data_IF_769256175739
#
_entry.id   IF_769256175739
#
_cell.length_a   1.000
_cell.length_b   1.000
_cell.length_c   1.000
_cell.angle_alpha   90.00
_cell.angle_beta   90.00
_cell.angle_gamma   90.00
#
_symmetry.space_group_name_H-M   'P 1'
#
loop_
_entity.id
_entity.type
_entity.pdbx_description
1 polymer ?
#
# COMPACT_ATOMS: atom_id res chain seq x y z
N UNK A 1 12.71 21.74 28.65
CA UNK A 1 12.52 20.23 28.01
C UNK A 1 13.01 20.46 26.91
N UNK A 2 14.34 20.17 26.26
CA UNK A 2 14.44 20.13 24.77
C UNK A 2 14.63 18.76 23.70
N UNK A 3 13.58 19.11 23.36
CA UNK A 3 12.86 18.50 22.07
C UNK A 3 14.77 18.01 21.17
N UNK A 4 14.90 16.38 21.80
CA UNK A 4 15.58 15.88 20.65
C UNK A 4 15.33 15.71 19.66
N UNK A 5 15.41 17.08 18.75
CA UNK A 5 15.35 16.87 16.80
C UNK A 5 15.82 15.56 16.51
N UNK A 6 15.12 14.37 16.05
CA UNK A 6 15.13 12.77 15.73
C UNK A 6 16.20 13.60 14.67
N UNK A 7 17.51 13.14 13.94
CA UNK A 7 18.53 13.35 13.18
C UNK A 7 17.40 13.04 11.98
N UNK A 8 17.62 13.72 10.72
CA UNK A 8 16.90 13.17 9.52
C UNK A 8 17.05 11.39 9.35
N UNK A 9 18.58 11.01 9.57
CA UNK A 9 19.21 10.27 9.73
C UNK A 9 19.00 8.92 10.35
N UNK A 10 18.32 9.12 11.48
CA UNK A 10 18.13 8.55 12.94
C UNK A 10 16.40 8.28 12.68
N UNK A 11 16.12 8.91 11.93
CA UNK A 11 14.31 8.63 11.61
C UNK A 11 13.92 7.65 10.21
N UNK A 12 15.04 7.92 9.05
CA UNK A 12 15.04 7.13 8.06
C UNK A 12 15.68 5.44 8.72
N UNK A 13 16.79 5.47 9.83
CA UNK A 13 17.14 4.58 10.26
C UNK A 13 16.16 3.38 10.81
N UNK A 14 14.96 4.64 11.87
CA UNK A 14 14.24 3.85 12.66
C UNK A 14 13.07 3.12 11.84
N UNK A 15 12.76 4.36 10.59
CA UNK A 15 11.54 3.66 9.65
C UNK A 15 12.14 2.10 8.59
N UNK A 16 13.35 2.26 8.23
CA UNK A 16 13.87 1.41 7.94
C UNK A 16 14.30 -0.53 8.66
N UNK A 17 14.19 -0.23 9.62
CA UNK A 17 15.00 -0.68 10.82
C UNK A 17 12.91 -1.68 11.07
N UNK A 18 12.26 -0.87 11.10
CA UNK A 18 10.66 -1.27 11.81
C UNK A 18 10.03 -2.55 10.44
N UNK A 19 10.86 -2.57 9.50
CA UNK A 19 10.44 -3.40 8.33
C UNK A 19 10.18 -4.87 8.75
N UNK A 20 11.38 -5.45 9.56
CA UNK A 20 11.45 -6.78 10.21
C UNK A 20 10.57 -6.83 11.28
N UNK A 21 10.02 -5.79 11.97
CA UNK A 21 8.88 -5.81 12.87
C UNK A 21 7.77 -6.09 12.66
N UNK A 22 7.71 -5.58 11.60
CA UNK A 22 6.29 -5.34 10.59
C UNK A 22 5.82 -7.08 9.74
N UNK A 23 6.93 -7.46 9.15
CA UNK A 23 6.68 -8.82 8.53
C UNK A 23 7.00 -9.90 9.89
N UNK A 24 7.62 -9.67 10.90
CA UNK A 24 7.27 -10.38 12.01
C UNK A 24 6.11 -10.50 13.02
N UNK A 25 5.23 -9.47 13.14
CA UNK A 25 4.47 -8.99 13.63
C UNK A 25 2.96 -9.74 12.24
N UNK A 26 3.34 -9.89 11.40
CA UNK A 26 2.37 -10.14 10.42
C UNK A 26 2.27 -12.20 10.55
N UNK A 27 3.44 -12.29 10.86
CA UNK A 27 3.98 -14.18 10.66
C UNK A 27 3.21 -14.52 12.15
N UNK A 28 3.64 -13.52 13.23
CA UNK A 28 3.40 -13.65 14.15
C UNK A 28 1.38 -14.33 14.61
N UNK A 29 0.83 -13.22 14.26
CA UNK A 29 -0.62 -12.87 13.79
C UNK A 29 -1.87 -13.90 13.22
N UNK A 30 -0.66 -14.39 11.94
CA UNK A 30 -0.72 -16.10 11.22
C UNK A 30 -0.96 -17.28 12.12
N UNK A 31 0.44 -17.43 12.79
CA UNK A 31 0.57 -18.14 13.86
C UNK A 31 -0.57 -18.15 15.02
N UNK A 32 -0.75 -16.98 15.45
CA UNK A 32 -1.23 -16.90 16.86
C UNK A 32 -3.37 -17.36 16.55
N UNK A 33 -3.23 -16.75 15.28
CA UNK A 33 -4.71 -17.13 14.83
C UNK A 33 -4.73 -18.52 14.16
N UNK A 34 -3.80 -19.11 13.86
CA UNK A 34 -3.34 -20.87 13.03
C UNK A 34 -4.26 -21.77 14.43
N UNK A 35 -3.46 -21.23 15.57
CA UNK A 35 -3.19 -21.86 16.56
C UNK A 35 -4.83 -21.55 17.80
N UNK A 36 -5.41 -20.60 17.30
CA UNK A 36 -6.45 -20.43 18.09
C UNK A 36 -7.39 -21.25 17.23
N UNK A 37 -7.67 -20.91 16.29
CA UNK A 37 -8.82 -22.11 15.39
C UNK A 37 -8.79 -23.53 15.50
N UNK A 38 -7.65 -23.94 15.64
CA UNK A 38 -7.23 -25.25 16.33
C UNK A 38 -7.60 -25.65 17.57
N UNK A 39 -7.51 -24.54 18.48
CA UNK A 39 -8.11 -24.74 19.92
C UNK A 39 -9.38 -24.75 19.83
N UNK A 40 -9.93 -23.51 19.05
CA UNK A 40 -11.26 -23.65 19.11
C UNK A 40 -12.43 -24.80 18.29
N UNK A 41 -11.74 -25.27 17.26
CA UNK A 41 -12.25 -26.41 16.73
C UNK A 41 -12.66 -27.33 17.65
N UNK A 42 -11.18 -28.15 18.16
CA UNK A 42 -10.99 -29.11 18.61
C UNK A 42 -11.58 -28.91 20.70
N UNK A 43 -12.43 -27.51 20.96
CA UNK A 43 -13.42 -27.76 21.75
C UNK A 43 -14.76 -27.62 21.46
N UNK A 44 -14.38 -27.28 20.35
CA UNK A 44 -16.11 -27.01 19.89
C UNK A 44 -16.58 -29.04 19.34
N UNK A 45 -15.94 -29.18 18.72
CA UNK A 45 -15.80 -30.35 18.12
C UNK A 45 -15.16 -32.14 18.79
N UNK A 46 -15.59 -31.45 19.89
CA UNK A 46 -14.54 -32.72 20.89
C UNK A 46 -14.36 -33.86 20.12
N UNK A 47 -15.94 -34.98 19.98
CA UNK A 47 -16.26 -35.72 19.89
C UNK A 47 -15.80 -36.11 18.24
N UNK A 48 -15.86 -35.46 17.34
CA UNK A 48 -15.92 -35.41 16.28
C UNK A 48 -14.45 -34.68 15.48
N UNK A 49 -13.64 -34.40 16.15
CA UNK A 49 -12.31 -33.73 15.34
C UNK A 49 -11.30 -33.78 17.00
N UNK A 50 -10.21 -34.45 16.15
CA UNK A 50 -9.20 -34.98 17.23
C UNK A 50 -8.33 -35.91 16.32
N UNK A 51 -7.38 -35.13 15.05
CA UNK A 51 -6.45 -35.53 14.26
C UNK A 51 -5.29 -35.38 15.40
N UNK A 52 -4.21 -35.95 15.51
CA UNK A 52 -2.55 -35.97 16.05
C UNK A 52 -2.31 -34.67 16.14
N UNK A 53 -2.44 -34.21 14.30
CA UNK A 53 -1.84 -33.13 13.92
C UNK A 53 -2.73 -31.90 14.13
N UNK A 54 -2.63 -30.91 14.22
CA UNK A 54 -3.08 -29.34 14.11
C UNK A 54 -3.70 -29.33 12.30
N UNK A 55 -4.62 -30.22 12.23
CA UNK A 55 -4.89 -29.82 10.89
C UNK A 55 -5.36 -29.04 10.46
N UNK A 56 -6.31 -27.69 10.82
CA UNK A 56 -7.05 -26.62 10.57
C UNK A 56 -6.42 -25.06 10.68
N UNK A 57 -5.24 -25.22 11.69
CA UNK A 57 -4.05 -24.36 11.82
C UNK A 57 -3.42 -24.63 10.53
N UNK A 58 -3.02 -25.86 10.70
CA UNK A 58 -1.81 -26.55 9.26
C UNK A 58 -3.38 -25.83 7.89
N UNK A 59 -3.93 -26.35 7.96
CA UNK A 59 -4.87 -25.86 6.72
C UNK A 59 -4.51 -23.83 6.58
N UNK A 60 -5.02 -23.24 7.31
CA UNK A 60 -5.39 -21.67 7.36
C UNK A 60 -3.81 -21.68 7.17
N UNK A 61 -2.84 -21.73 7.47
CA UNK A 61 -1.50 -21.83 7.47
C UNK A 61 -1.10 -21.40 6.01
N UNK A 62 -1.17 -22.87 5.26
CA UNK A 62 -1.06 -23.24 4.12
C UNK A 62 -1.31 -22.37 3.25
N UNK A 63 -2.68 -21.73 2.89
CA UNK A 63 -3.31 -21.22 2.18
C UNK A 63 -2.93 -19.83 2.31
N UNK A 64 -2.89 -19.34 3.09
CA UNK A 64 -2.38 -17.99 3.64
C UNK A 64 -1.02 -17.74 2.90
N UNK A 65 0.19 -18.61 3.97
CA UNK A 65 1.22 -18.72 3.13
C UNK A 65 1.78 -18.78 1.91
N UNK A 66 0.60 -20.02 1.09
CA UNK A 66 1.24 -20.59 0.08
C UNK A 66 0.64 -19.65 -0.82
N UNK A 67 -0.52 -18.85 -0.56
CA UNK A 67 -1.12 -17.77 -1.23
C UNK A 67 -0.02 -16.87 -1.50
N UNK A 68 0.17 -16.05 -0.45
CA UNK A 68 1.25 -14.77 -0.44
C UNK A 68 2.58 -15.05 -1.12
N UNK A 69 2.85 -16.56 -1.06
CA UNK A 69 4.35 -16.67 -1.31
C UNK A 69 4.16 -16.76 -3.56
N UNK A 70 2.66 -17.86 -3.63
CA UNK A 70 2.14 -17.54 -4.70
C UNK A 70 2.50 -16.47 -6.23
N UNK A 71 1.28 -15.26 -5.15
CA UNK A 71 1.45 -13.78 -5.57
C UNK A 71 2.35 -12.77 -5.40
N UNK A 72 3.35 -13.04 -4.27
CA UNK A 72 5.00 -12.44 -4.51
C UNK A 72 5.57 -13.21 -5.71
N UNK A 73 5.58 -14.22 -5.56
CA UNK A 73 6.08 -14.93 -7.32
C UNK A 73 5.93 -14.45 -8.17
N UNK A 74 4.38 -14.18 -8.36
CA UNK A 74 3.93 -13.98 -10.00
C UNK A 74 4.17 -11.92 -9.93
N UNK A 75 3.98 -11.71 -8.86
CA UNK A 75 4.55 -10.07 -9.02
C UNK A 75 6.47 -9.76 -9.11
N UNK A 76 7.08 -10.75 -8.70
CA UNK A 76 8.03 -10.78 -9.09
C UNK A 76 8.73 -11.11 -10.78
N UNK A 77 7.83 -11.85 -11.32
CA UNK A 77 7.95 -11.86 -12.48
C UNK A 77 7.67 -11.20 -13.30
N UNK A 78 6.81 -10.11 -12.52
CA UNK A 78 6.13 -8.84 -13.41
C UNK A 78 7.02 -7.83 -13.28
N UNK A 79 7.74 -7.15 -14.05
CA UNK A 79 8.53 -6.32 -13.72
C UNK A 79 7.75 -4.71 -13.40
N UNK A 80 8.29 -3.55 -13.16
CA UNK A 80 7.52 -1.76 -12.83
C UNK A 80 6.57 -1.75 -14.39
N UNK A 81 7.72 -2.41 -15.69
CA UNK A 81 7.06 -1.74 -16.76
C UNK A 81 5.70 -2.51 -17.14
N UNK A 82 5.92 -3.93 -16.38
CA UNK A 82 4.04 -4.26 -16.69
C UNK A 82 3.24 -3.54 -16.20
N UNK A 83 3.17 -3.61 -15.12
CA UNK A 83 2.12 -2.41 -14.31
C UNK A 83 1.68 -1.60 -14.85
N UNK A 84 2.21 -0.55 -15.18
CA UNK A 84 2.28 0.51 -15.87
C UNK A 84 1.51 0.17 -17.14
N UNK A 85 2.16 -0.64 -17.85
CA UNK A 85 1.34 -1.11 -18.91
C UNK A 85 -0.25 -1.74 -18.60
N UNK A 86 -0.41 -2.72 -17.77
CA UNK A 86 -1.49 -2.59 -17.67
C UNK A 86 -2.54 -1.93 -16.84
N UNK A 87 -1.94 -0.87 -16.77
CA UNK A 87 -2.68 0.33 -16.36
C UNK A 87 -3.35 1.06 -17.51
N UNK A 88 -2.82 0.72 -18.97
CA UNK A 88 -2.98 2.01 -19.60
C UNK A 88 -1.78 2.47 -19.98
N UNK A 89 -0.86 2.89 -19.31
CA UNK A 89 0.28 3.96 -19.54
C UNK A 89 1.14 3.74 -20.96
N UNK A 90 1.23 4.74 -21.46
CA UNK A 90 2.22 4.56 -22.98
C UNK A 90 3.64 4.86 -22.17
N UNK A 91 4.60 4.19 -23.00
CA UNK A 91 6.25 4.39 -22.68
C UNK A 91 6.42 5.42 -23.05
N UNK A 92 7.23 6.64 -22.74
CA UNK A 92 8.14 8.07 -23.60
C UNK A 92 8.62 7.48 -24.57
N UNK A 93 8.58 8.22 -25.46
CA UNK A 93 10.30 8.23 -26.40
C UNK A 93 11.29 9.18 -25.80
N UNK A 94 12.16 8.75 -25.55
CA UNK A 94 13.14 9.38 -25.61
C UNK A 94 13.83 10.59 -26.48
N UNK A 95 13.30 10.40 -27.80
CA UNK A 95 13.48 11.14 -29.12
C UNK A 95 12.00 12.08 -29.06
N UNK A 96 10.56 11.89 -28.46
CA UNK A 96 9.62 12.54 -28.17
C UNK A 96 9.92 14.40 -28.57
N UNK A 97 8.75 14.59 -29.37
CA UNK A 97 8.88 16.22 -30.05
C UNK A 97 8.18 16.91 -28.73
N UNK A 98 7.47 16.50 -27.61
CA UNK A 98 6.44 16.99 -26.88
C UNK A 98 8.04 17.50 -25.68
N UNK A 99 7.69 19.01 -25.92
CA UNK A 99 8.54 19.75 -24.77
C UNK A 99 7.93 19.20 -23.55
N UNK A 100 6.89 19.31 -23.25
CA UNK A 100 6.68 18.64 -21.95
C UNK A 100 7.52 17.25 -21.39
N UNK A 101 6.96 16.47 -22.34
CA UNK A 101 7.66 14.86 -21.73
C UNK A 101 8.91 15.05 -22.14
N UNK A 102 9.64 16.07 -22.70
CA UNK A 102 11.18 16.22 -23.00
C UNK A 102 11.79 16.74 -21.35
N UNK A 103 10.87 17.90 -20.82
CA UNK A 103 11.10 18.29 -19.89
C UNK A 103 10.96 17.38 -18.49
N UNK A 104 10.17 16.30 -18.89
CA UNK A 104 9.75 15.13 -17.67
C UNK A 104 10.86 14.50 -17.36
N UNK A 105 11.35 13.76 -19.01
CA UNK A 105 12.45 13.24 -19.02
C UNK A 105 13.82 13.58 -18.11
N UNK A 106 14.12 15.05 -18.97
CA UNK A 106 15.11 15.91 -17.97
C UNK A 106 15.27 15.80 -16.19
N UNK A 107 13.60 16.04 -15.72
CA UNK A 107 13.61 16.15 -14.18
C UNK A 107 14.08 14.95 -14.07
N UNK A 108 13.45 13.58 -14.47
CA UNK A 108 13.96 12.31 -14.16
C UNK A 108 15.30 11.96 -13.70
N UNK A 109 16.40 12.46 -14.89
CA UNK A 109 17.41 12.43 -14.90
C UNK A 109 18.17 12.50 -14.03
N UNK A 110 17.90 14.25 -13.79
CA UNK A 110 18.16 15.29 -12.89
C UNK A 110 18.09 14.71 -11.11
N UNK A 111 17.30 13.74 -11.03
CA UNK A 111 16.97 13.31 -10.13
C UNK A 111 17.41 11.88 -9.78
N UNK A 112 17.93 11.19 -10.79
CA UNK A 112 18.40 9.49 -10.69
C UNK A 112 19.88 10.15 -10.67
N UNK A 113 20.11 11.23 -10.61
CA UNK A 113 21.83 11.20 -10.70
C UNK A 113 21.88 12.23 -8.89
N UNK A 114 21.24 12.85 -8.45
CA UNK A 114 20.71 13.11 -7.28
C UNK A 114 20.68 12.35 -6.22
N UNK A 115 19.84 11.18 -6.78
CA UNK A 115 19.81 9.72 -5.75
C UNK A 115 20.75 8.76 -5.89
N UNK A 116 21.64 8.91 -7.33
CA UNK A 116 22.28 7.84 -7.27
C UNK A 116 21.54 6.63 -7.89
N UNK A 117 20.66 6.51 -8.56
CA UNK A 117 19.67 6.01 -8.88
C UNK A 117 20.01 5.53 -10.39
N UNK A 118 19.81 3.92 -10.65
CA UNK A 118 19.40 4.24 -12.29
C UNK A 118 18.07 4.91 -12.95
N UNK A 119 18.22 5.65 -13.88
CA UNK A 119 17.21 6.10 -15.02
C UNK A 119 16.78 4.93 -15.07
N UNK A 120 14.84 5.39 -14.63
CA UNK A 120 14.05 3.94 -14.80
C UNK A 120 13.34 5.11 -15.98
N UNK A 121 12.11 3.70 -16.80
CA UNK A 121 11.91 3.98 -17.99
C UNK A 121 10.10 4.87 -17.46
N UNK A 122 10.01 5.91 -18.19
CA UNK A 122 8.75 6.72 -17.38
C UNK A 122 7.59 6.41 -18.41
N UNK A 123 6.37 6.21 -18.19
CA UNK A 123 5.19 6.05 -18.70
C UNK A 123 4.26 7.27 -18.16
N UNK A 124 3.35 7.19 -19.73
CA UNK A 124 2.10 8.42 -19.67
C UNK A 124 0.92 7.91 -18.84
N UNK A 125 0.11 8.32 -18.22
CA UNK A 125 -1.41 7.69 -18.00
C UNK A 125 -2.51 8.63 -18.49
N UNK A 126 -3.40 8.14 -19.47
CA UNK A 126 -4.02 9.69 -20.15
C UNK A 126 -5.69 9.71 -18.89
N UNK A 127 -5.15 10.03 -17.90
CA UNK A 127 -5.93 10.89 -16.91
C UNK A 127 -5.40 11.89 -16.46
N UNK A 128 -6.90 13.16 -16.60
CA UNK A 128 -6.42 14.49 -16.37
C UNK A 128 -6.40 14.39 -14.37
N UNK A 129 -6.50 13.24 -13.39
CA UNK A 129 -6.37 13.74 -12.16
C UNK A 129 -4.44 13.74 -12.26
N UNK A 130 -4.53 14.62 -11.01
CA UNK A 130 -3.03 14.79 -10.82
C UNK A 130 -2.78 13.36 -9.61
N UNK A 131 -1.89 12.57 -10.15
CA UNK A 131 -1.18 11.20 -9.86
C UNK A 131 0.36 10.93 -10.53
N UNK A 132 1.30 10.08 -9.57
CA UNK A 132 2.59 9.54 -10.16
C UNK A 132 2.25 8.39 -9.41
N UNK A 133 2.89 7.29 -9.37
CA UNK A 133 3.52 5.91 -8.93
C UNK A 133 4.85 5.72 -9.23
N UNK A 134 5.28 4.84 -8.40
CA UNK A 134 6.29 3.64 -9.03
C UNK A 134 6.04 2.19 -8.68
N UNK A 135 6.50 1.45 -9.81
CA UNK A 135 6.27 0.06 -9.97
C UNK A 135 7.93 -0.43 -10.26
N UNK A 136 7.76 -1.91 -9.46
CA UNK A 136 8.91 -2.40 -9.41
C UNK A 136 9.79 -3.01 -8.41
N UNK A 137 10.50 -4.03 -8.42
CA UNK A 137 11.35 -4.45 -6.86
C UNK A 137 12.47 -4.28 -6.60
N UNK A 138 13.41 -3.92 -7.45
CA UNK A 138 14.52 -3.34 -7.54
C UNK A 138 14.72 -1.98 -8.37
N UNK A 139 15.87 -1.09 -8.17
CA UNK A 139 15.92 -0.11 -8.78
C UNK A 139 16.25 -0.34 -9.98
N UNK A 140 17.14 -1.27 -10.53
CA UNK A 140 17.18 -1.96 -12.11
C UNK A 140 15.75 -2.07 -12.66
N UNK A 141 14.81 -2.54 -12.32
CA UNK A 141 13.23 -3.09 -12.59
C UNK A 141 12.03 -1.98 -12.49
N UNK A 142 12.47 -0.76 -11.64
CA UNK A 142 11.54 0.26 -11.55
C UNK A 142 11.04 0.92 -12.99
N UNK A 143 10.16 1.54 -12.82
CA UNK A 143 9.21 2.24 -13.51
C UNK A 143 8.61 3.09 -13.03
N UNK A 144 8.63 4.51 -13.42
CA UNK A 144 7.90 5.90 -13.01
C UNK A 144 6.54 5.96 -14.02
N UNK A 145 5.46 5.74 -13.89
CA UNK A 145 4.03 6.49 -14.40
C UNK A 145 3.52 7.59 -13.78
N UNK A 146 3.84 8.51 -14.33
CA UNK A 146 2.77 9.70 -14.14
C UNK A 146 1.43 9.66 -15.08
N UNK A 147 0.20 10.93 -14.68
CA UNK A 147 -0.52 11.41 -15.45
C UNK A 147 -0.36 12.27 -16.58
N UNK A 148 -1.25 12.22 -16.96
CA UNK A 148 -1.14 13.58 -18.13
C UNK A 148 -2.19 14.73 -17.23
N UNK A 149 -2.74 14.87 -16.45
CA UNK A 149 -2.98 15.58 -15.51
C UNK A 149 -1.81 16.27 -14.50
N UNK A 150 -0.63 15.16 -14.03
CA UNK A 150 0.13 15.56 -13.28
C UNK A 150 1.22 17.04 -14.31
N UNK A 151 1.43 16.65 -15.74
CA UNK A 151 2.07 16.81 -16.83
C UNK A 151 1.61 18.13 -16.84
N UNK A 152 0.50 18.38 -17.17
CA UNK A 152 -0.64 19.46 -17.25
C UNK A 152 -0.68 20.53 -16.74
N UNK A 153 -0.79 20.32 -15.49
CA UNK A 153 -1.01 20.94 -14.40
C UNK A 153 0.01 21.60 -13.05
N UNK A 154 0.99 20.67 -12.74
CA UNK A 154 2.33 20.88 -11.92
C UNK A 154 3.12 21.78 -13.26
N UNK A 155 3.98 22.47 -11.86
CA UNK A 155 4.88 23.41 -12.62
C UNK A 155 5.95 22.75 -13.03
N UNK A 156 7.57 23.11 -13.14
CA UNK A 156 8.14 21.91 -13.32
C UNK A 156 8.96 21.50 -11.88
N UNK A 157 9.19 22.30 -11.23
CA UNK A 157 9.44 23.03 -9.60
C UNK A 157 8.63 21.43 -9.24
N UNK A 158 6.97 22.03 -9.09
CA UNK A 158 6.11 20.77 -8.50
C UNK A 158 6.16 19.42 -8.83
N UNK A 159 6.55 19.73 -10.56
CA UNK A 159 6.92 17.68 -10.89
C UNK A 159 8.34 17.60 -10.68
N UNK A 160 9.42 18.23 -10.38
CA UNK A 160 10.53 18.23 -9.27
C UNK A 160 10.27 17.24 -8.19
N UNK A 161 9.50 17.78 -7.81
CA UNK A 161 9.10 17.13 -6.14
C UNK A 161 8.19 15.92 -6.21
N UNK A 162 7.86 15.90 -6.80
CA UNK A 162 6.61 14.80 -7.09
C UNK A 162 7.84 13.88 -7.39
N UNK A 163 8.69 13.51 -8.57
CA UNK A 163 9.60 12.79 -9.41
C UNK A 163 10.43 12.05 -8.08
N UNK A 164 11.06 13.54 -7.54
CA UNK A 164 11.83 13.06 -6.45
C UNK A 164 11.38 12.27 -4.97
N UNK A 165 9.79 12.46 -4.91
CA UNK A 165 8.93 11.37 -3.90
C UNK A 165 9.42 10.21 -4.29
N UNK A 166 8.71 9.80 -5.63
CA UNK A 166 8.86 8.61 -6.35
C UNK A 166 10.15 7.74 -5.86
N UNK A 167 11.51 8.76 -6.51
CA UNK A 167 12.63 8.23 -6.29
C UNK A 167 12.77 7.87 -4.95
N UNK A 168 12.10 8.08 -3.86
CA UNK A 168 12.53 8.48 -2.31
C UNK A 168 11.85 6.78 -2.21
N UNK A 169 10.77 6.11 -3.16
CA UNK A 169 10.32 4.62 -2.69
C UNK A 169 11.62 3.95 -3.54
N UNK A 170 12.31 4.59 -4.26
CA UNK A 170 13.12 3.18 -4.94
C UNK A 170 14.30 3.14 -4.64
N UNK A 171 14.71 4.15 -3.73
CA UNK A 171 15.97 4.80 -2.83
C UNK A 171 15.43 4.20 -0.78
N UNK A 172 14.67 3.75 -0.86
CA UNK A 172 13.94 3.08 0.32
C UNK A 172 13.87 1.65 0.49
N UNK A 173 13.31 1.44 -0.83
CA UNK A 173 12.81 -0.53 -1.06
C UNK A 173 11.66 -0.10 -1.06
N UNK A 174 10.96 0.72 -0.66
CA UNK A 174 9.55 0.46 -0.29
C UNK A 174 8.63 -0.42 -1.50
N UNK A 175 8.80 -0.42 -3.06
CA UNK A 175 8.18 -1.11 -3.81
C UNK A 175 8.16 -2.47 -3.29
N UNK A 176 9.60 -3.13 -2.82
CA UNK A 176 9.55 -4.44 -2.29
C UNK A 176 8.60 -4.94 -0.74
N UNK A 177 8.84 -4.06 0.07
CA UNK A 177 8.19 -3.95 0.82
C UNK A 177 6.21 -4.35 1.04
N UNK A 178 5.91 -2.85 -0.23
CA UNK A 178 4.29 -3.14 -0.04
C UNK A 178 4.00 -4.04 -1.07
N UNK A 179 5.10 -4.69 -2.00
CA UNK A 179 3.99 -6.03 -2.82
C UNK A 179 4.48 -7.16 -1.48
N UNK A 180 5.10 -7.11 -0.40
CA UNK A 180 5.30 -8.22 0.46
C UNK A 180 4.08 -8.14 1.33
N UNK A 181 3.49 -7.14 1.48
CA UNK A 181 2.59 -7.15 2.30
C UNK A 181 1.25 -7.43 1.75
N UNK A 182 1.76 -6.60 0.98
CA UNK A 182 0.28 -6.63 -0.26
C UNK A 182 -0.27 -8.44 -0.45
N UNK A 183 0.78 -8.95 -1.05
CA UNK A 183 1.03 -10.52 -1.01
C UNK A 183 0.18 -11.31 0.06
N UNK A 184 0.97 -10.99 1.16
CA UNK A 184 0.48 -11.37 2.61
C UNK A 184 -0.64 -11.25 3.22
N UNK A 185 -1.28 -10.04 2.94
CA UNK A 185 -3.11 -9.55 2.74
C UNK A 185 -4.03 -9.99 1.94
N UNK A 186 -3.73 -10.49 0.75
CA UNK A 186 -4.02 -11.16 -0.04
C UNK A 186 -3.93 -12.60 0.42
N UNK A 187 -3.16 -13.54 1.19
CA UNK A 187 -3.21 -14.50 1.75
C UNK A 187 -4.57 -14.73 2.54
N UNK A 188 -4.66 -13.86 3.22
CA UNK A 188 -6.22 -13.61 4.38
C UNK A 188 -7.12 -13.28 3.59
N UNK A 189 -6.76 -12.50 3.04
CA UNK A 189 -8.49 -12.57 1.74
C UNK A 189 -8.82 -13.43 1.53
N UNK A 190 -7.91 -14.51 0.55
CA UNK A 190 -8.03 -15.87 0.42
C UNK A 190 -8.68 -17.01 1.28
N UNK A 191 -8.28 -16.45 2.56
CA UNK A 191 -9.05 -17.47 3.49
C UNK A 191 -10.01 -16.93 3.49
N UNK A 192 -10.56 -15.89 4.44
CA UNK A 192 -12.05 -15.10 4.36
C UNK A 192 -12.50 -16.10 2.65
N UNK A 193 -12.29 -15.54 1.88
CA UNK A 193 -12.87 -16.07 0.68
C UNK A 193 -13.25 -17.19 0.51
N UNK A 194 -12.09 -18.10 0.61
CA UNK A 194 -12.53 -19.62 0.76
C UNK A 194 -13.59 -20.08 2.28
N UNK A 195 -12.97 -20.13 3.36
CA UNK A 195 -14.31 -20.11 4.29
C UNK A 195 -15.83 -19.46 3.62
N UNK A 196 -16.19 -18.55 3.52
CA UNK A 196 -17.45 -18.36 3.10
C UNK A 196 -17.56 -18.72 1.45
N UNK A 197 -16.66 -19.24 0.97
CA UNK A 197 -17.26 -20.49 -0.34
C UNK A 197 -17.79 -22.06 0.53
N UNK A 198 -17.05 -22.24 1.52
CA UNK A 198 -17.31 -23.78 2.07
C UNK A 198 -18.59 -22.99 2.90
N UNK A 199 -18.84 -22.17 3.69
CA UNK A 199 -20.29 -21.91 4.15
C UNK A 199 -21.44 -22.30 3.11
N UNK A 200 -21.41 -21.13 1.68
CA UNK A 200 -22.03 -21.51 0.40
C UNK A 200 -22.35 -22.46 0.31
N UNK A 201 -21.84 -23.76 0.29
CA UNK A 201 -21.33 -25.20 -0.54
C UNK A 201 -22.16 -25.98 0.50
N UNK A 202 -22.14 -25.77 1.76
CA UNK A 202 -22.42 -26.50 3.14
C UNK A 202 -24.21 -26.13 3.48
N UNK A 203 -24.32 -24.67 3.03
CA UNK A 203 -25.95 -24.37 3.13
C UNK A 203 -27.22 -25.22 2.08
N UNK A 204 -26.42 -25.47 0.65
CA UNK A 204 -26.65 -25.54 -0.33
C UNK A 204 -27.47 -27.46 -0.45
N UNK A 205 -26.52 -28.02 0.72
CA UNK A 205 -26.96 -29.43 1.26
C UNK A 205 -28.26 -29.95 2.20
N UNK A 206 -28.76 -28.62 2.50
CA UNK A 206 -29.58 -28.98 3.85
C UNK A 206 -31.07 -29.19 3.19
N UNK A 207 -31.17 -29.91 2.20
CA UNK A 207 -32.43 -30.00 1.34
C UNK A 207 -33.01 -31.43 1.95
N UNK A 208 -31.61 -32.41 2.38
CA UNK A 208 -32.30 -33.61 2.96
C UNK A 208 -31.45 -34.47 4.62
N UNK A 209 -31.30 -33.75 5.18
CA UNK A 209 -30.73 -34.51 6.71
C UNK A 209 -31.50 -33.87 8.01
N UNK A 210 -32.89 -34.11 8.60
CA UNK A 210 -33.44 -34.09 10.01
C UNK A 210 -32.14 -34.58 10.47
N UNK A 211 -31.00 -34.32 11.08
CA UNK A 211 -30.74 -34.31 12.90
C UNK A 211 -29.94 -33.51 13.51
N UNK A 212 -30.05 -32.16 13.93
CA UNK A 212 -29.22 -31.46 15.06
C UNK A 212 -28.65 -32.00 15.35
N UNK A 213 -27.42 -31.91 14.70
CA UNK A 213 -26.00 -32.42 15.53
C UNK A 213 -24.61 -31.55 14.92
N UNK A 214 -23.73 -31.17 15.63
CA UNK A 214 -23.02 -30.09 15.30
C UNK A 214 -21.85 -30.92 13.65
N UNK A 215 -22.20 -30.42 12.98
CA UNK A 215 -21.32 -30.37 11.93
C UNK A 215 -20.08 -29.93 11.61
N UNK A 216 -19.27 -30.68 12.25
CA UNK A 216 -17.70 -30.54 12.39
C UNK A 216 -16.86 -29.61 10.46
N UNK A 217 -17.58 -29.33 9.69
CA UNK A 217 -17.16 -29.12 8.88
C UNK A 217 -17.94 -27.53 8.47
N UNK A 218 -19.10 -27.47 8.70
CA UNK A 218 -19.96 -26.57 9.51
C UNK A 218 -18.71 -25.20 9.97
N UNK A 219 -18.73 -25.74 11.34
CA UNK A 219 -17.90 -25.32 12.10
C UNK A 219 -16.62 -24.72 11.89
N UNK A 220 -15.70 -25.83 11.33
CA UNK A 220 -14.49 -25.62 10.58
C UNK A 220 -14.47 -24.58 9.20
N UNK A 221 -15.62 -24.59 8.45
CA UNK A 221 -15.74 -23.56 7.26
C UNK A 221 -16.06 -21.77 7.81
N UNK A 222 -16.62 -22.13 9.48
CA UNK A 222 -16.82 -20.66 9.90
C UNK A 222 -15.94 -20.09 10.97
N UNK A 223 -15.02 -21.15 11.09
CA UNK A 223 -13.60 -20.67 11.97
C UNK A 223 -12.58 -20.24 11.06
N UNK A 224 -12.73 -20.50 9.88
CA UNK A 224 -11.56 -20.21 8.65
C UNK A 224 -12.28 -18.79 7.72
N UNK A 225 -13.74 -18.79 7.93
CA UNK A 225 -14.41 -17.37 7.22
C UNK A 225 -13.84 -16.26 8.63
N UNK A 226 -13.80 -16.39 9.75
CA UNK A 226 -13.69 -15.32 10.72
C UNK A 226 -13.13 -15.22 11.08
N UNK A 227 -11.47 -16.46 10.98
CA UNK A 227 -10.46 -16.06 10.71
C UNK A 227 -9.54 -15.09 9.89
N UNK A 228 -10.26 -15.50 8.90
CA UNK A 228 -9.78 -15.00 7.35
C UNK A 228 -10.37 -13.35 7.48
N UNK A 229 -11.41 -13.67 7.68
CA UNK A 229 -11.75 -12.05 8.36
C UNK A 229 -11.20 -11.09 9.19
N UNK A 230 -10.58 -11.28 10.25
CA UNK A 230 -9.79 -10.92 11.29
C UNK A 230 -8.71 -10.55 10.84
N UNK A 231 -8.02 -11.15 10.37
CA UNK A 231 -6.87 -11.46 10.05
C UNK A 231 -6.55 -10.54 8.75
N UNK A 232 -7.18 -10.36 7.79
CA UNK A 232 -7.27 -9.41 6.78
C UNK A 232 -7.86 -8.11 6.95
N UNK A 233 -8.70 -7.81 8.05
CA UNK A 233 -8.63 -6.80 8.63
C UNK A 233 -7.01 -6.04 9.45
N UNK A 234 -7.02 -6.96 10.69
CA UNK A 234 -5.53 -6.45 11.32
C UNK A 234 -4.67 -6.38 9.98
N UNK A 235 -4.35 -7.15 9.48
CA UNK A 235 -3.69 -7.04 8.31
C UNK A 235 -3.50 -5.75 7.17
N UNK A 236 -4.56 -5.61 6.88
CA UNK A 236 -4.62 -4.42 6.06
C UNK A 236 -4.39 -3.14 6.63
N UNK A 237 -4.79 -2.91 8.44
CA UNK A 237 -4.36 -1.74 9.41
C UNK A 237 -2.96 -1.91 9.15
N UNK A 238 -2.35 -3.25 9.58
CA UNK A 238 -0.74 -2.97 9.31
C UNK A 238 -0.25 -2.49 8.27
N UNK A 239 -0.74 -3.10 6.86
CA UNK A 239 -0.22 -2.19 5.92
C UNK A 239 -0.48 -0.83 5.56
N UNK A 240 -1.11 -0.72 5.80
CA UNK A 240 -1.94 0.90 6.03
C UNK A 240 -0.82 1.67 6.65
N UNK A 241 -0.28 1.45 7.95
CA UNK A 241 0.58 1.85 9.08
C UNK A 241 1.87 2.03 7.99
N UNK A 242 2.22 0.79 7.80
CA UNK A 242 3.64 0.71 7.17
C UNK A 242 3.92 1.70 5.92
N UNK A 243 2.64 1.79 5.09
CA UNK A 243 2.54 2.97 4.22
C UNK A 243 2.54 4.03 4.19
N UNK A 244 1.60 4.76 5.03
CA UNK A 244 2.21 5.99 5.67
C UNK A 244 3.39 6.43 6.42
N UNK A 245 4.11 5.38 7.06
CA UNK A 245 5.33 5.60 7.43
C UNK A 245 6.45 6.02 6.46
N UNK A 246 6.31 4.92 5.25
CA UNK A 246 7.37 5.41 3.88
C UNK A 246 6.54 6.47 3.26
N UNK A 247 5.77 6.83 3.40
CA UNK A 247 5.19 8.17 2.48
C UNK A 247 5.97 9.68 3.06
N UNK A 248 5.94 9.59 4.28
CA UNK A 248 6.56 10.92 5.86
C UNK A 248 8.29 10.74 5.04
N UNK A 249 8.93 9.14 4.56
CA UNK A 249 10.29 8.90 4.28
C UNK A 249 10.61 9.43 3.14
N UNK A 250 9.57 9.49 1.99
CA UNK A 250 9.69 9.69 0.59
C UNK A 250 9.60 10.93 0.86
N UNK A 251 8.50 11.79 1.02
CA UNK A 251 8.53 13.16 1.32
C UNK A 251 9.47 13.77 2.01
N UNK A 252 10.46 13.01 2.27
CA UNK A 252 12.10 13.93 3.27
C UNK A 252 13.19 13.34 1.97
N UNK A 253 12.78 12.35 1.72
CA UNK A 253 14.02 12.24 0.55
C UNK A 253 13.48 12.81 -0.96
N UNK A 254 12.78 13.37 -0.88
CA UNK A 254 12.29 14.74 -2.08
C UNK A 254 12.80 15.92 -1.93
N UNK A 255 12.62 16.38 -0.82
CA UNK A 255 13.62 17.68 -0.12
C UNK A 255 14.82 17.23 -0.31
N UNK A 256 15.39 16.11 0.28
CA UNK A 256 16.37 15.87 0.17
C UNK A 256 17.28 16.05 -1.32
N UNK A 257 16.87 15.31 -1.99
CA UNK A 257 17.34 15.29 -3.37
C UNK A 257 16.89 16.85 -4.43
N UNK A 258 16.44 17.24 -4.06
CA UNK A 258 15.63 18.44 -4.94
C UNK A 258 16.16 19.75 -4.45
N UNK A 259 16.84 19.95 -2.74
CA UNK A 259 16.96 20.82 -2.00
C UNK A 259 15.76 21.83 -1.92
N UNK A 260 14.66 21.54 -2.10
CA UNK A 260 13.20 22.69 -2.34
C UNK A 260 12.15 21.92 -2.14
N UNK A 261 11.73 22.41 -0.71
CA UNK A 261 10.66 21.42 -0.09
C UNK A 261 9.35 22.28 -0.59
N UNK A 262 9.14 23.62 -1.14
CA UNK A 262 8.43 24.00 -1.90
C UNK A 262 7.79 23.57 -3.10
N UNK A 263 8.49 22.98 -3.94
CA UNK A 263 8.35 21.57 -4.90
C UNK A 263 6.98 20.99 -4.66
N UNK A 264 7.40 20.38 -3.64
CA UNK A 264 6.38 19.22 -2.98
C UNK A 264 5.53 19.38 -2.38
N UNK A 265 5.49 20.67 -1.82
CA UNK A 265 4.54 21.06 -1.16
C UNK A 265 3.61 21.81 -1.93
N UNK A 266 3.84 22.59 -2.91
CA UNK A 266 2.51 23.22 -3.67
C UNK A 266 2.21 22.25 -4.69
N UNK A 267 2.58 20.94 -4.73
CA UNK A 267 2.27 19.87 -5.67
C UNK A 267 1.00 18.91 -4.83
N UNK A 268 1.31 18.96 -3.58
CA UNK A 268 0.55 18.17 -2.68
C UNK A 268 -0.88 19.12 -2.25
N UNK A 269 -0.86 21.00 -2.12
CA UNK A 269 -1.73 21.55 -1.96
C UNK A 269 -2.24 21.96 -3.03
N UNK A 270 -1.79 21.80 -4.34
CA UNK A 270 -2.68 21.43 -5.79
C UNK A 270 -3.26 19.67 -5.60
N UNK A 271 -2.79 19.24 -5.52
CA UNK A 271 -3.91 17.59 -5.57
C UNK A 271 -4.79 17.79 -4.34
N UNK A 272 -4.66 18.34 -3.11
CA UNK A 272 -5.73 18.61 -2.13
C UNK A 272 -7.02 19.08 -2.75
N UNK A 273 -6.64 20.23 -3.34
CA UNK A 273 -7.66 21.51 -4.22
C UNK A 273 -8.57 20.61 -5.49
N UNK A 274 -7.43 19.53 -6.12
CA UNK A 274 -8.13 19.10 -7.67
C UNK A 274 -9.36 18.14 -6.56
N UNK A 275 -10.36 18.64 -6.80
CA UNK A 275 -11.66 18.05 -5.94
C UNK A 275 -12.17 17.00 -6.82
N UNK A 276 -12.07 16.34 -8.20
CA UNK A 276 -12.08 15.07 -8.56
C UNK A 276 -11.60 15.25 -9.89
N UNK A 277 -11.24 14.35 -10.17
CA UNK A 277 -11.32 12.94 -11.48
C UNK A 277 -11.07 11.70 -10.97
N UNK A 278 -12.17 10.73 -11.27
CA UNK A 278 -12.08 9.55 -10.88
C UNK A 278 -10.91 8.90 -11.77
N UNK A 279 -10.30 7.82 -11.07
CA UNK A 279 -9.08 7.21 -12.27
C UNK A 279 -9.76 6.06 -12.76
N UNK A 280 -9.84 5.57 -13.56
CA UNK A 280 -10.25 4.80 -14.78
C UNK A 280 -10.20 3.30 -13.38
N UNK A 281 -11.16 2.83 -13.74
CA UNK A 281 -11.63 1.82 -12.64
C UNK A 281 -11.53 0.55 -13.27
N UNK A 282 -10.18 0.43 -13.91
CA UNK A 282 -9.40 -0.65 -14.80
C UNK A 282 -8.23 -0.48 -13.26
N UNK A 283 -8.16 -1.60 -12.73
CA UNK A 283 -7.08 -1.95 -12.02
C UNK A 283 -7.12 -1.35 -10.36
N UNK A 284 -8.35 -2.63 -9.54
CA UNK A 284 -8.72 -2.62 -8.12
C UNK A 284 -7.54 -2.81 -7.51
N UNK A 285 -6.46 -4.28 -8.51
CA UNK A 285 -5.89 -4.92 -7.81
C UNK A 285 -4.48 -3.74 -6.90
N UNK A 286 -4.72 -2.53 -7.66
CA UNK A 286 -3.32 -0.72 -7.69
C UNK A 286 -4.55 0.42 -7.21
N UNK A 287 -5.35 0.10 -6.41
CA UNK A 287 -6.25 1.44 -6.22
C UNK A 287 -5.12 1.81 -5.25
N UNK A 288 -4.22 0.86 -4.36
CA UNK A 288 -3.21 1.55 -3.20
C UNK A 288 -1.74 2.53 -4.40
N UNK A 289 -1.86 2.49 -5.31
CA UNK A 289 -1.16 3.62 -5.85
C UNK A 289 -1.62 5.09 -6.48
N UNK A 290 -2.37 5.04 -5.78
CA UNK A 290 -3.58 6.07 -6.20
C UNK A 290 -3.49 7.55 -4.90
N UNK A 291 -2.75 8.57 -5.26
CA UNK A 291 -2.64 9.75 -4.05
C UNK A 291 -4.40 9.80 -4.01
N UNK A 292 -4.94 9.64 -4.36
CA UNK A 292 -6.27 9.91 -3.91
C UNK A 292 -7.72 8.58 -3.81
N UNK A 293 -7.19 7.86 -2.55
CA UNK A 293 -7.65 6.69 -2.61
C UNK A 293 -8.99 7.12 -1.54
N UNK A 294 -9.87 7.56 -2.34
CA UNK A 294 -11.34 7.91 -1.54
C UNK A 294 -12.23 6.86 -1.66
N UNK A 295 -11.67 5.50 -1.35
CA UNK A 295 -13.00 4.46 -1.49
C UNK A 295 -13.19 4.88 0.61
N UNK A 296 -14.54 5.03 1.11
CA UNK A 296 -15.25 5.45 1.93
C UNK A 296 -14.73 4.08 3.21
N UNK A 297 -13.48 3.96 3.80
CA UNK A 297 -13.08 3.30 4.63
C UNK A 297 -12.33 4.24 5.70
N UNK A 298 -12.81 4.02 6.80
CA UNK A 298 -11.90 4.84 7.85
C UNK A 298 -10.48 5.13 7.85
N UNK A 299 -10.24 6.20 8.16
CA UNK A 299 -8.83 6.60 8.07
C UNK A 299 -7.75 5.64 8.55
N UNK A 300 -7.95 4.31 9.11
CA UNK A 300 -7.28 3.26 9.52
C UNK A 300 -6.72 2.03 8.74
N UNK A 301 -7.50 2.32 7.26
CA UNK A 301 -7.27 1.53 6.25
C UNK A 301 -6.51 2.40 5.12
N UNK A 302 -6.65 4.00 4.84
CA UNK A 302 -5.55 5.09 4.05
C UNK A 302 -4.58 4.49 3.58
N UNK A 303 -3.56 4.39 2.83
CA UNK A 303 -2.48 3.86 2.96
C UNK A 303 -1.56 5.46 2.70
N UNK A 304 -2.42 6.19 2.61
CA UNK A 304 -1.31 7.30 2.51
C UNK A 304 -2.22 8.63 3.97
N UNK A 305 -1.04 9.31 4.39
CA UNK A 305 -1.44 10.09 5.68
C UNK A 305 -2.05 11.42 4.66
N UNK A 306 -2.82 11.92 5.35
CA UNK A 306 -3.30 13.40 5.20
C UNK A 306 -2.56 14.32 5.07
N UNK A 307 -2.92 14.73 3.34
CA UNK A 307 -1.84 15.97 2.66
C UNK A 307 -1.52 16.48 3.78
N UNK A 308 -2.28 17.25 4.38
CA UNK A 308 -2.32 18.47 5.78
C UNK A 308 -1.10 17.94 6.64
N UNK A 309 -0.78 16.67 6.54
CA UNK A 309 -0.40 16.57 7.77
C UNK A 309 1.22 16.36 7.70
N UNK A 310 1.04 16.13 5.99
CA UNK A 310 2.60 15.51 5.28
C UNK A 310 3.12 17.36 4.40
N UNK A 311 2.08 18.20 4.84
CA UNK A 311 2.72 19.48 4.06
C UNK A 311 2.65 20.00 5.64
N UNK A 312 2.61 19.82 6.81
CA UNK A 312 3.14 20.52 8.27
C UNK A 312 4.26 19.75 8.33
N UNK A 313 4.82 18.45 8.13
CA UNK A 313 5.73 17.86 8.58
C UNK A 313 6.84 18.10 7.69
N UNK A 314 6.51 19.02 6.00
CA UNK A 314 7.59 19.44 5.22
C UNK A 314 7.76 20.78 5.69
N UNK A 315 7.13 21.45 5.89
CA UNK A 315 7.40 23.33 6.69
C UNK A 315 8.18 23.29 7.64
N UNK A 316 8.33 21.86 8.50
CA UNK A 316 8.71 21.98 10.05
C UNK A 316 7.90 22.25 11.10
N UNK A 317 6.85 21.72 11.08
CA UNK A 317 5.89 21.69 11.75
C UNK A 317 4.81 23.43 12.03
N UNK A 318 5.19 24.36 11.34
CA UNK A 318 4.61 25.52 11.49
C UNK A 318 3.36 26.12 10.35
N UNK A 319 2.75 25.09 9.35
CA UNK A 319 1.80 25.91 8.79
C UNK A 319 0.81 25.37 9.36
N UNK A 320 -0.09 26.74 10.00
CA UNK A 320 -1.75 27.07 9.94
C UNK A 320 -2.17 27.49 8.98
N UNK A 321 -2.94 26.94 8.01
CA UNK A 321 -3.81 27.67 7.06
C UNK A 321 -4.42 28.92 7.58
N UNK A 322 -4.11 30.44 6.86
CA UNK A 322 -4.95 31.45 7.41
C UNK A 322 -6.81 31.32 7.35
N UNK A 323 -6.87 30.67 6.77
CA UNK A 323 -8.48 29.70 6.63
C UNK A 323 -8.67 29.66 8.32
N UNK A 324 -7.67 28.51 9.09
CA UNK A 324 -7.88 28.04 10.29
C UNK A 324 -7.77 28.19 11.48
N UNK A 325 -7.29 29.83 11.49
CA UNK A 325 -6.95 30.57 12.26
C UNK A 325 -8.27 30.87 13.58
N UNK A 326 -9.39 31.27 12.34
CA UNK A 326 -10.50 31.48 13.42
C UNK A 326 -10.99 30.41 14.31
N UNK A 327 -11.32 28.84 13.82
CA UNK A 327 -11.38 27.83 14.73
C UNK A 327 -10.78 27.64 16.33
N UNK A 328 -10.03 28.65 16.25
CA UNK A 328 -9.25 28.58 17.57
C UNK A 328 -9.11 29.53 18.88
N UNK A 329 -10.85 30.02 18.19
CA UNK A 329 -10.58 31.45 19.16
C UNK A 329 -12.11 31.21 19.67
N UNK A 330 -13.08 29.98 19.23
CA UNK A 330 -14.09 29.35 20.23
C UNK A 330 -14.33 28.64 20.92
N UNK A 331 -13.08 28.02 21.59
CA UNK A 331 -12.38 26.58 22.75
C UNK A 331 -12.09 27.94 24.25
N UNK A 332 -12.82 28.50 24.25
CA UNK A 332 -12.50 29.36 25.74
C UNK A 332 -13.77 29.10 26.44
#
# INVERSE_FOLDING_TARGET
>A
MVCMAINFWEAQKKARSKTSLYLGLFLALTLLISTLIEYVMRNLAKDSYHPPIPLLGLAFLIITCGIALVEYSHYKSQGGAYVARSLGARLIDDHTNNLKEKQLLNIVQEIAIASSLPVPPVYILPTDAINAFTAGLTPENAAIAITKGSLDKLTREELQGVIAHEFGHIYNGDMKISMRLAAMVMGFFYALYIGMRLLQFTSHSRERRKKKENNPVVIAALLIFVAGALTWIMGSILKAAVSREREYLADACAVQFTRNSAGIIQALIKIERAEDKKMPLKGMAYSHLYFNDRMGLSSLFSTHPPIRKRIVALEGGEYMPIEWRHAKILDH
#
